data_IF_482132680754
#
_entry.id   IF_482132680754
#
_cell.length_a   1.000
_cell.length_b   1.000
_cell.length_c   1.000
_cell.angle_alpha   90.00
_cell.angle_beta   90.00
_cell.angle_gamma   90.00
#
_symmetry.space_group_name_H-M   'P 1'
#
loop_
_entity.id
_entity.type
_entity.pdbx_description
1 polymer ?
#
# COMPACT_ATOMS: atom_id res chain seq x y z
N UNK A 1 -5.06 9.57 -16.55
CA UNK A 1 -4.94 8.35 -15.95
C UNK A 1 -6.86 7.67 -15.90
N UNK A 2 -6.49 6.53 -16.02
CA UNK A 2 -7.53 6.09 -15.55
C UNK A 2 -7.97 5.38 -14.76
N UNK A 3 -9.04 6.13 -14.38
CA UNK A 3 -9.75 6.05 -12.44
C UNK A 3 -10.10 4.79 -12.23
N UNK A 4 -10.75 3.76 -12.76
CA UNK A 4 -11.53 2.87 -12.89
C UNK A 4 -10.58 2.02 -12.54
N UNK A 5 -9.57 1.46 -13.67
CA UNK A 5 -7.97 0.61 -13.69
C UNK A 5 -7.58 0.99 -12.37
N UNK A 6 -7.23 2.38 -12.19
CA UNK A 6 -6.99 2.96 -10.69
C UNK A 6 -6.99 1.97 -9.61
N UNK A 7 -8.52 2.69 -9.56
CA UNK A 7 -9.03 2.14 -8.37
C UNK A 7 -9.29 0.49 -8.04
N UNK A 8 -9.38 -0.24 -9.55
CA UNK A 8 -9.21 -2.38 -9.37
C UNK A 8 -8.06 -2.02 -8.62
N UNK A 9 -6.94 -1.35 -9.26
CA UNK A 9 -5.70 -1.75 -8.67
C UNK A 9 -5.29 -2.14 -7.40
N UNK A 10 -6.25 -0.56 -6.85
CA UNK A 10 -5.79 -0.13 -5.30
C UNK A 10 -6.58 -1.20 -4.40
N UNK A 11 -7.82 -1.75 -5.13
CA UNK A 11 -8.40 -3.17 -4.43
C UNK A 11 -7.79 -4.70 -4.28
N UNK A 12 -7.78 -4.40 -5.58
CA UNK A 12 -6.60 -6.05 -5.71
C UNK A 12 -5.42 -5.99 -4.68
N UNK A 13 -4.68 -4.95 -5.13
CA UNK A 13 -3.67 -4.93 -3.91
C UNK A 13 -3.50 -4.57 -2.93
N UNK A 14 -4.40 -3.71 -2.06
CA UNK A 14 -4.68 -3.96 -0.61
C UNK A 14 -5.14 -5.59 -0.24
N UNK A 15 -6.36 -6.33 -0.96
CA UNK A 15 -6.23 -7.65 -0.68
C UNK A 15 -5.43 -8.44 -0.47
N UNK A 16 -4.16 -8.02 -1.24
CA UNK A 16 -3.14 -8.52 -1.44
C UNK A 16 -2.22 -9.26 -0.51
N UNK A 17 -1.86 -7.59 -0.19
CA UNK A 17 -1.04 -7.06 1.04
C UNK A 17 -2.07 -7.93 2.28
N UNK A 18 -3.10 -7.57 2.33
CA UNK A 18 -4.04 -8.19 3.64
C UNK A 18 -3.99 -9.43 3.59
N UNK A 19 -3.86 -10.08 2.18
CA UNK A 19 -3.96 -11.90 2.39
C UNK A 19 -2.19 -12.50 2.56
N UNK A 20 -1.16 -11.52 2.14
CA UNK A 20 0.11 -11.93 3.10
C UNK A 20 0.27 -11.50 4.68
N UNK A 21 -0.16 -10.52 5.25
CA UNK A 21 -0.32 -9.63 6.55
C UNK A 21 -0.87 -11.59 7.44
N UNK A 22 -1.65 -12.01 6.95
CA UNK A 22 -2.30 -13.02 7.50
C UNK A 22 -1.59 -14.05 7.55
N UNK A 23 -0.90 -14.34 6.20
CA UNK A 23 0.12 -15.45 6.53
C UNK A 23 1.12 -15.44 7.37
N UNK A 24 1.89 -14.01 7.44
CA UNK A 24 2.76 -13.96 8.20
C UNK A 24 3.57 -14.29 9.01
N UNK A 25 2.28 -14.38 10.34
CA UNK A 25 2.46 -15.21 11.71
C UNK A 25 2.80 -16.69 11.25
N UNK A 26 2.38 -16.92 9.96
CA UNK A 26 2.59 -18.65 10.18
C UNK A 26 4.21 -18.82 9.58
N UNK A 27 4.98 -17.66 9.32
CA UNK A 27 6.73 -17.74 8.81
C UNK A 27 7.31 -17.24 9.95
N UNK A 28 7.43 -16.65 10.96
CA UNK A 28 7.40 -16.08 12.21
C UNK A 28 7.60 -14.66 12.10
N UNK A 29 6.63 -13.87 11.74
CA UNK A 29 6.65 -12.34 11.76
C UNK A 29 5.76 -11.97 12.43
N UNK A 30 5.92 -10.70 13.02
CA UNK A 30 4.35 -10.55 13.84
C UNK A 30 3.37 -9.90 13.33
N UNK A 31 2.20 -10.75 13.81
CA UNK A 31 0.68 -10.52 13.73
C UNK A 31 0.55 -8.79 13.37
N UNK A 32 0.55 -8.46 12.35
CA UNK A 32 -0.12 -6.50 12.09
C UNK A 32 -1.34 -6.91 11.97
N UNK A 33 -2.45 -6.51 13.12
CA UNK A 33 -3.78 -6.11 13.60
C UNK A 33 -4.30 -5.00 12.77
N UNK A 34 -4.25 -4.66 11.34
CA UNK A 34 -4.63 -3.30 10.39
C UNK A 34 -6.14 -3.23 10.90
N UNK A 35 -6.82 -3.99 10.66
CA UNK A 35 -8.45 -3.85 11.28
C UNK A 35 -8.61 -3.53 12.64
N UNK A 36 -8.03 -3.23 13.55
CA UNK A 36 -7.87 -3.46 14.88
C UNK A 36 -7.37 -1.76 14.89
N UNK A 37 -6.38 -1.98 14.64
CA UNK A 37 -5.42 -0.54 15.10
C UNK A 37 -6.12 0.59 14.08
N UNK A 38 -6.76 0.11 13.16
CA UNK A 38 -7.36 1.31 12.24
C UNK A 38 -8.72 1.86 13.45
N UNK A 39 -9.14 0.92 13.59
CA UNK A 39 -10.52 0.98 14.21
C UNK A 39 -10.09 1.61 15.22
N UNK A 40 -9.28 1.44 15.77
CA UNK A 40 -9.13 1.96 17.34
C UNK A 40 -8.89 3.51 17.12
N UNK A 41 -7.42 3.87 16.16
CA UNK A 41 -7.72 5.07 15.71
C UNK A 41 -8.77 5.85 14.93
N UNK A 42 -9.58 5.61 14.25
CA UNK A 42 -10.84 6.39 13.99
C UNK A 42 -11.93 7.01 15.53
N UNK A 43 -12.06 5.84 16.05
CA UNK A 43 -12.95 5.99 17.78
C UNK A 43 -11.79 6.52 18.28
N UNK A 44 -10.96 7.35 17.86
CA UNK A 44 -10.05 8.14 19.14
C UNK A 44 -9.91 9.32 18.44
N UNK A 45 -10.41 9.55 17.06
CA UNK A 45 -10.12 10.97 15.80
C UNK A 45 -11.57 11.47 16.14
N UNK A 46 -12.48 10.49 16.08
CA UNK A 46 -14.00 10.63 15.93
C UNK A 46 -14.85 10.32 16.86
N UNK A 47 -15.71 11.00 17.18
CA UNK A 47 -17.14 10.70 18.59
C UNK A 47 -17.97 9.66 17.64
N UNK A 48 -17.26 9.00 16.38
CA UNK A 48 -18.25 8.00 15.51
C UNK A 48 -17.99 6.85 16.78
N UNK A 49 -18.61 5.78 17.50
CA UNK A 49 -19.03 4.73 18.90
C UNK A 49 -18.45 3.90 17.24
N UNK A 50 -17.22 2.85 18.06
CA UNK A 50 -16.42 1.89 17.52
C UNK A 50 -17.17 1.09 16.30
N UNK A 51 -16.25 1.54 14.92
CA UNK A 51 -16.68 0.55 13.56
C UNK A 51 -16.54 -0.60 14.01
N UNK A 52 -15.48 -1.20 14.81
CA UNK A 52 -15.03 -2.30 14.95
C UNK A 52 -13.97 -2.66 13.53
N UNK A 53 -13.29 -4.16 14.00
CA UNK A 53 -12.41 -4.24 13.37
C UNK A 53 -12.97 -3.43 11.46
N UNK A 54 -14.15 -4.76 11.02
CA UNK A 54 -14.56 -4.46 9.49
C UNK A 54 -14.62 -2.86 9.21
N UNK A 55 -14.66 -2.04 10.49
CA UNK A 55 -14.61 -0.63 9.73
C UNK A 55 -13.29 -0.43 9.42
N UNK A 56 -12.46 -0.52 10.21
CA UNK A 56 -10.89 -0.80 9.92
C UNK A 56 -10.44 -1.31 8.92
N UNK A 57 -10.90 -2.28 8.15
CA UNK A 57 -10.38 -3.25 7.15
C UNK A 57 -11.17 -2.38 6.21
N UNK A 58 -12.33 -1.75 5.90
CA UNK A 58 -12.93 -0.73 4.58
C UNK A 58 -12.10 0.72 4.70
N UNK A 59 -11.83 1.51 6.00
CA UNK A 59 -10.45 1.97 5.76
C UNK A 59 -9.59 1.99 5.37
N UNK A 60 -8.45 1.12 5.31
CA UNK A 60 -7.62 0.02 4.77
C UNK A 60 -7.80 0.15 3.15
N UNK A 61 -8.95 -0.65 2.39
CA UNK A 61 -9.35 -0.66 1.56
C UNK A 61 -9.73 0.46 0.65
N UNK A 62 -10.06 1.89 1.37
CA UNK A 62 -10.13 3.36 0.62
C UNK A 62 -9.21 3.80 0.40
N UNK A 63 -8.16 3.47 1.83
CA UNK A 63 -6.59 4.15 1.53
C UNK A 63 -5.66 3.56 0.68
N UNK A 64 -6.01 2.32 0.45
CA UNK A 64 -5.41 1.76 -1.09
C UNK A 64 -5.90 2.00 -2.34
N UNK A 65 -7.07 2.08 -2.30
CA UNK A 65 -7.40 2.83 -3.69
C UNK A 65 -7.03 4.02 -3.67
N UNK A 66 -7.22 5.27 -2.62
CA UNK A 66 -6.30 6.61 -2.56
C UNK A 66 -5.08 6.27 -3.21
N UNK A 67 -4.11 5.46 -2.48
CA UNK A 67 -2.93 5.49 -3.11
C UNK A 67 -2.48 4.88 -4.65
N UNK A 68 -3.27 4.24 -4.70
CA UNK A 68 -3.23 3.54 -5.87
C UNK A 68 -3.92 4.83 -7.28
N UNK A 69 -4.47 5.83 -6.72
CA UNK A 69 -5.22 6.66 -7.97
C UNK A 69 -3.78 7.54 -7.66
N UNK A 70 -2.94 8.08 -6.72
CA UNK A 70 -1.91 8.74 -6.50
C UNK A 70 -0.78 8.22 -7.32
N UNK A 71 -0.69 6.86 -7.21
CA UNK A 71 0.16 6.19 -8.64
C UNK A 71 0.11 6.46 -9.70
N UNK A 72 -1.48 6.38 -10.00
CA UNK A 72 -1.39 6.55 -11.37
C UNK A 72 -1.46 7.79 -11.48
N UNK A 73 -2.00 8.43 -10.89
CA UNK A 73 -2.03 10.29 -11.40
C UNK A 73 -0.26 10.39 -11.35
N UNK A 74 0.71 10.00 -10.99
CA UNK A 74 1.98 10.79 -10.44
C UNK A 74 2.91 10.18 -10.18
N UNK A 75 3.02 9.02 -10.46
CA UNK A 75 4.00 8.06 -10.09
C UNK A 75 4.34 7.20 -11.66
N UNK A 76 3.43 6.88 -11.94
CA UNK A 76 3.15 5.74 -13.31
C UNK A 76 4.64 5.94 -13.78
N UNK A 77 4.57 7.05 -14.68
CA UNK A 77 5.57 7.49 -15.73
C UNK A 77 6.60 7.53 -15.12
N UNK A 78 6.45 8.16 -13.98
CA UNK A 78 8.02 9.04 -13.77
C UNK A 78 8.84 8.37 -12.67
N UNK A 79 8.18 7.02 -12.26
CA UNK A 79 9.63 6.13 -11.84
C UNK A 79 10.32 5.35 -13.05
N UNK A 80 11.75 4.77 -12.44
CA UNK A 80 12.17 4.29 -13.27
C UNK A 80 12.01 2.60 -13.63
N UNK A 81 12.53 1.91 -14.81
CA UNK A 81 12.04 0.93 -14.64
C UNK A 81 10.67 0.60 -15.30
N UNK A 82 10.80 -1.30 -14.91
CA UNK A 82 9.59 -2.11 -15.40
C UNK A 82 8.15 -1.14 -14.80
N UNK A 83 6.95 -1.14 -14.96
CA UNK A 83 5.50 -1.44 -14.17
C UNK A 83 5.74 -2.26 -12.94
N UNK A 84 5.92 -2.97 -12.46
CA UNK A 84 6.31 -3.91 -11.33
C UNK A 84 7.46 -3.58 -10.97
N UNK A 85 8.53 -2.94 -11.05
CA UNK A 85 9.42 -1.98 -10.31
C UNK A 85 9.48 -0.58 -9.96
N UNK A 86 8.61 0.07 -11.30
CA UNK A 86 7.70 1.43 -10.63
C UNK A 86 6.60 0.98 -9.39
N UNK A 87 6.50 0.13 -9.68
CA UNK A 87 4.95 -0.18 -8.52
C UNK A 87 6.19 -0.28 -7.05
N UNK A 88 7.11 -1.00 -6.99
CA UNK A 88 7.74 -1.82 -5.61
C UNK A 88 8.74 -0.09 -5.47
N UNK A 89 9.20 0.34 -5.96
CA UNK A 89 9.82 1.93 -5.34
C UNK A 89 8.56 2.60 -4.96
N UNK A 90 6.93 2.55 -5.41
CA UNK A 90 6.15 3.35 -5.12
C UNK A 90 5.88 2.56 -3.53
N UNK A 91 5.69 1.13 -3.81
CA UNK A 91 5.59 0.62 -2.38
C UNK A 91 6.65 1.01 -1.06
N UNK A 92 7.45 1.48 -1.61
CA UNK A 92 8.43 1.85 -0.77
C UNK A 92 8.29 3.01 0.04
N UNK A 93 7.69 3.99 -0.95
CA UNK A 93 7.41 5.72 -0.74
C UNK A 93 6.46 5.30 0.39
N UNK A 94 5.00 4.77 -0.08
CA UNK A 94 3.89 4.08 0.89
C UNK A 94 4.36 3.57 2.26
N UNK A 95 5.63 2.84 2.48
CA UNK A 95 5.61 2.02 3.70
C UNK A 95 6.35 3.57 4.27
N UNK A 96 6.89 4.40 3.72
CA UNK A 96 7.65 5.72 4.98
C UNK A 96 6.49 6.29 4.77
N UNK A 97 5.25 6.95 3.97
CA UNK A 97 4.34 7.39 4.28
C UNK A 97 3.92 7.16 5.57
N UNK A 98 3.77 5.59 5.45
CA UNK A 98 2.91 5.04 6.76
C UNK A 98 3.64 4.83 8.18
N UNK A 99 5.29 4.74 7.86
CA UNK A 99 5.75 4.76 9.03
C UNK A 99 6.11 6.10 9.54
N UNK A 100 5.81 7.25 9.06
CA UNK A 100 5.55 9.12 9.40
C UNK A 100 4.55 9.47 10.03
N UNK A 101 3.74 9.08 9.74
CA UNK A 101 2.27 9.71 9.45
C UNK A 101 1.40 8.51 9.90
N UNK A 102 0.86 7.31 9.57
CA UNK A 102 -0.11 6.74 9.77
C UNK A 102 0.72 5.61 11.66
N UNK A 103 1.87 5.05 11.55
CA UNK A 103 2.30 4.72 12.85
C UNK A 103 2.27 5.41 14.04
N UNK A 104 2.58 6.73 13.57
CA UNK A 104 2.09 7.63 15.20
C UNK A 104 0.83 7.68 15.28
N UNK A 105 0.36 8.35 14.34
CA UNK A 105 -1.83 8.49 14.65
C UNK A 105 -1.74 7.25 15.50
N UNK A 106 -1.41 5.89 15.13
CA UNK A 106 -2.30 4.48 15.67
C UNK A 106 -1.70 4.81 16.79
N UNK A 107 -0.55 4.92 17.61
CA UNK A 107 0.23 4.92 18.86
C UNK A 107 1.29 4.34 18.94
N UNK A 108 1.78 3.46 17.57
CA UNK A 108 2.78 2.60 17.48
C UNK A 108 3.81 3.42 17.10
N UNK A 109 4.17 4.58 17.16
CA UNK A 109 5.50 5.95 17.33
C UNK A 109 5.98 5.35 15.82
N UNK A 110 6.94 6.32 15.40
CA UNK A 110 7.79 6.42 14.61
C UNK A 110 8.75 5.34 14.14
N UNK A 111 8.72 4.91 13.05
CA UNK A 111 9.24 3.17 12.70
C UNK A 111 8.97 2.22 13.79
N UNK A 112 7.67 2.08 13.85
CA UNK A 112 7.53 1.05 15.08
C UNK A 112 8.15 1.14 16.41
N UNK A 113 8.74 2.16 16.38
CA UNK A 113 9.54 1.94 17.60
C UNK A 113 11.21 1.46 17.78
N UNK A 114 11.20 0.80 16.03
CA UNK A 114 12.74 0.72 15.81
C UNK A 114 12.33 -1.05 15.70
N UNK A 115 10.83 -1.71 16.36
CA UNK A 115 10.95 -2.59 16.28
C UNK A 115 11.06 -3.46 14.72
N UNK A 116 11.96 -4.10 14.45
CA UNK A 116 12.86 -5.00 12.94
C UNK A 116 11.51 -5.58 12.39
N UNK A 117 10.83 -6.33 12.86
CA UNK A 117 10.22 -7.25 13.05
C UNK A 117 8.74 -6.74 11.94
N UNK A 118 8.25 -6.13 13.04
CA UNK A 118 7.08 -5.09 12.13
C UNK A 118 7.22 -4.48 11.00
N UNK A 119 8.68 -3.89 11.18
CA UNK A 119 9.65 -2.85 9.76
C UNK A 119 9.49 -3.96 8.74
N UNK A 120 10.03 -5.01 9.37
CA UNK A 120 10.23 -5.89 8.06
C UNK A 120 8.80 -6.67 7.55
N UNK A 121 7.92 -7.22 8.29
CA UNK A 121 6.40 -6.82 7.81
C UNK A 121 5.63 -6.64 7.27
N UNK A 122 6.34 -4.95 8.12
CA UNK A 122 5.13 -3.88 7.48
C UNK A 122 5.57 -3.65 5.90
N UNK A 123 7.25 -3.29 6.10
CA UNK A 123 7.77 -3.21 4.40
C UNK A 123 7.68 -4.04 3.21
N UNK A 124 7.16 -5.51 3.45
CA UNK A 124 6.80 -6.57 2.85
C UNK A 124 5.54 -6.46 1.92
N UNK A 125 4.99 -6.19 3.04
CA UNK A 125 3.46 -5.75 2.94
C UNK A 125 3.05 -4.54 2.25
N UNK A 126 3.89 -3.35 2.09
CA UNK A 126 3.88 -2.28 1.17
C UNK A 126 3.84 -2.36 0.03
N UNK A 127 5.00 -3.16 0.17
CA UNK A 127 6.48 -4.08 -1.16
C UNK A 127 5.07 -4.86 -2.20
N UNK A 128 4.54 -5.91 -1.47
CA UNK A 128 3.42 -6.55 -2.16
C UNK A 128 2.44 -5.58 -2.82
N UNK A 129 1.88 -4.71 -2.03
CA UNK A 129 0.87 -3.80 -2.43
C UNK A 129 1.47 -2.97 -3.66
N UNK A 130 2.43 -2.31 -3.87
CA UNK A 130 2.84 -1.61 -4.64
C UNK A 130 3.06 -2.24 -5.99
N UNK A 131 3.99 -3.42 -5.54
CA UNK A 131 4.53 -3.99 -7.10
C UNK A 131 2.66 -4.78 -7.64
N UNK A 132 1.83 -4.97 -6.99
CA UNK A 132 0.40 -5.63 -7.59
C UNK A 132 -0.50 -4.26 -8.08
N UNK A 133 -0.06 -3.03 -7.55
CA UNK A 133 -0.71 -1.46 -7.78
C UNK A 133 -0.03 -1.36 -9.45
N UNK A 134 1.61 -1.49 -9.63
CA UNK A 134 1.98 -1.04 -10.99
C UNK A 134 2.02 -2.11 -11.72
N UNK A 135 2.00 -3.70 -11.58
CA UNK A 135 1.82 -4.45 -12.08
C UNK A 135 0.11 -4.29 -12.70
N UNK A 136 -0.82 -4.09 -12.02
CA UNK A 136 -2.23 -4.16 -12.52
C UNK A 136 -2.76 -2.67 -13.44
N UNK A 137 -1.99 -1.45 -12.71
CA UNK A 137 -2.40 -0.69 -13.36
C UNK A 137 -1.33 -0.37 -14.49
N UNK A 138 0.22 -0.33 -14.23
CA UNK A 138 1.01 0.32 -14.60
C UNK A 138 1.02 -0.03 -16.63
N UNK A 139 0.90 0.79 -17.87
CA UNK A 139 0.72 0.68 -19.08
C UNK A 139 2.30 -0.24 -19.57
N UNK A 140 2.53 -0.83 -20.22
CA UNK A 140 3.60 -0.61 -21.28
C UNK A 140 4.16 0.62 -21.58
N UNK A 141 5.76 0.75 -21.24
CA UNK A 141 6.53 1.63 -22.10
C UNK A 141 6.48 1.29 -23.56
N UNK A 142 5.65 2.61 -23.88
CA UNK A 142 5.77 2.49 -25.56
C UNK A 142 7.31 2.42 -26.23
N UNK A 143 7.71 1.03 -26.49
CA UNK A 143 8.88 0.70 -27.19
C UNK A 143 9.52 2.11 -27.98
N UNK A 144 10.54 2.60 -27.70
CA UNK A 144 10.70 3.63 -29.11
C UNK A 144 10.88 2.89 -30.03
N UNK A 145 9.55 3.70 -31.03
CA UNK A 145 8.78 3.11 -32.31
C UNK A 145 11.23 3.18 -33.41
N UNK A 146 11.33 2.22 -33.31
CA UNK A 146 12.49 1.35 -34.16
C UNK A 146 12.32 2.58 -35.25
N UNK A 147 13.35 3.58 -35.60
CA UNK A 147 13.09 4.67 -36.21
C UNK A 147 13.63 3.66 -37.75
N UNK A 148 12.23 5.06 -38.44
CA UNK A 148 12.50 3.95 -39.92
C UNK A 148 13.36 5.02 -40.44
N UNK A 149 13.72 3.23 -40.99
CA UNK A 149 14.90 3.36 -42.11
C UNK A 149 15.89 4.35 -42.03
N UNK A 150 17.13 4.19 -41.27
CA UNK A 150 18.50 4.46 -42.51
C UNK A 150 18.98 3.59 -43.77
#
# INVERSE_FOLDING_TARGET
>A
MDAKRAAAAGVIATASMTALLMVEPSIGLPKIAIGETLSSSMSAISSVTAVGPAGGWLLDLIVGVVFAMIYAAYFDQRLPGSRFVRGLLFGVVVFIVAQLIFAPATGSGFFSHGDLELLAGGLLGHLVYGGVVGYVYGGEVPSPAAAPGA
#
